data_IF_361740738879
#
_entry.id   IF_361740738879
#
_cell.length_a   1.000
_cell.length_b   1.000
_cell.length_c   1.000
_cell.angle_alpha   90.00
_cell.angle_beta   90.00
_cell.angle_gamma   90.00
#
_symmetry.space_group_name_H-M   'P 1'
#
loop_
_entity.id
_entity.type
_entity.pdbx_description
1 polymer ?
#
# COMPACT_ATOMS: atom_id res chain seq x y z
N UNK A 1 -29.10 -49.68 -42.37
CA UNK A 1 -27.74 -49.04 -42.37
C UNK A 1 -27.63 -47.33 -41.90
N UNK A 2 -27.34 -46.96 -40.55
CA UNK A 2 -27.74 -45.75 -40.18
C UNK A 2 -26.66 -44.85 -39.65
N UNK A 3 -26.11 -44.17 -40.80
CA UNK A 3 -24.86 -42.93 -40.27
C UNK A 3 -25.33 -42.54 -38.97
N UNK A 4 -23.85 -42.26 -37.92
CA UNK A 4 -23.96 -41.75 -36.58
C UNK A 4 -22.41 -40.85 -36.15
N UNK A 5 -21.70 -40.11 -36.58
CA UNK A 5 -21.60 -39.21 -35.68
C UNK A 5 -20.62 -39.09 -35.05
N UNK A 6 -19.84 -38.72 -35.38
CA UNK A 6 -17.81 -38.70 -34.53
C UNK A 6 -18.39 -37.72 -33.51
N UNK A 7 -18.18 -37.45 -31.90
CA UNK A 7 -18.34 -37.02 -30.63
C UNK A 7 -17.10 -36.12 -31.06
N UNK A 8 -16.91 -34.65 -31.41
CA UNK A 8 -15.92 -33.91 -30.93
C UNK A 8 -16.05 -33.55 -29.35
N UNK A 9 -15.48 -33.71 -28.54
CA UNK A 9 -15.04 -33.81 -27.13
C UNK A 9 -14.77 -32.19 -27.37
N UNK A 10 -15.31 -31.45 -26.63
CA UNK A 10 -15.50 -29.84 -26.45
C UNK A 10 -14.73 -29.79 -24.77
N UNK A 11 -13.53 -29.53 -25.20
CA UNK A 11 -12.35 -29.29 -24.11
C UNK A 11 -13.61 -28.08 -22.89
N UNK A 12 -13.59 -28.29 -22.28
CA UNK A 12 -13.97 -27.23 -21.14
C UNK A 12 -13.21 -26.76 -20.45
N UNK A 13 -12.23 -25.47 -21.06
CA UNK A 13 -11.47 -25.28 -20.08
C UNK A 13 -12.58 -24.05 -18.86
N UNK A 14 -12.29 -24.56 -17.43
CA UNK A 14 -12.54 -24.21 -16.33
C UNK A 14 -11.45 -23.24 -16.47
N UNK A 15 -11.98 -21.47 -16.70
CA UNK A 15 -11.29 -20.25 -16.34
C UNK A 15 -10.97 -20.30 -14.81
N UNK A 16 -10.65 -21.38 -13.79
CA UNK A 16 -10.95 -20.76 -12.33
C UNK A 16 -10.34 -19.40 -12.10
N UNK A 17 -10.51 -18.34 -11.79
CA UNK A 17 -10.12 -17.36 -11.37
C UNK A 17 -9.33 -17.14 -10.41
N UNK A 18 -8.02 -16.88 -10.56
CA UNK A 18 -6.99 -17.54 -9.54
C UNK A 18 -7.67 -16.57 -8.62
N UNK A 19 -7.71 -16.91 -7.31
CA UNK A 19 -8.28 -16.65 -5.99
C UNK A 19 -6.88 -16.27 -5.44
N UNK A 20 -6.51 -14.88 -5.49
CA UNK A 20 -5.46 -13.96 -5.16
C UNK A 20 -5.42 -14.47 -3.55
N UNK A 21 -3.80 -15.65 -3.18
CA UNK A 21 -3.72 -16.04 -1.88
C UNK A 21 -3.09 -15.17 -1.38
N UNK A 22 -2.70 -14.90 -0.29
CA UNK A 22 -1.68 -14.05 0.34
C UNK A 22 -0.59 -15.00 0.52
N UNK A 23 1.03 -14.33 0.10
CA UNK A 23 2.03 -14.98 0.33
C UNK A 23 2.71 -15.00 1.94
N UNK A 24 2.77 -15.95 2.92
CA UNK A 24 3.70 -15.24 3.73
C UNK A 24 4.70 -14.77 4.07
N UNK A 25 5.03 -13.73 4.73
CA UNK A 25 6.16 -13.36 4.64
C UNK A 25 7.64 -14.06 5.64
N UNK A 26 8.30 -13.09 4.95
CA UNK A 26 9.51 -13.61 6.36
C UNK A 26 9.03 -12.75 7.54
N UNK A 27 9.79 -13.27 8.51
CA UNK A 27 9.60 -12.50 9.94
C UNK A 27 10.14 -11.29 10.32
N UNK A 28 11.13 -11.23 9.46
CA UNK A 28 11.78 -9.71 9.17
C UNK A 28 12.26 -9.38 7.68
N UNK A 29 11.94 -8.10 7.36
CA UNK A 29 12.71 -7.78 6.38
C UNK A 29 12.59 -6.20 6.15
N UNK A 30 13.61 -5.94 5.64
CA UNK A 30 13.44 -3.96 5.03
C UNK A 30 12.51 -4.02 4.02
N UNK A 31 12.16 -3.14 3.61
CA UNK A 31 12.17 -1.95 2.21
C UNK A 31 12.93 -0.88 2.01
N UNK A 32 12.78 -0.60 0.65
CA UNK A 32 13.05 0.49 0.16
C UNK A 32 11.71 1.50 -0.31
N UNK A 33 11.48 2.21 0.06
CA UNK A 33 10.79 3.03 -0.52
C UNK A 33 11.46 4.49 -1.15
N UNK A 34 11.13 4.17 -2.66
CA UNK A 34 12.00 5.46 -3.25
C UNK A 34 10.84 6.44 -3.58
N UNK A 35 11.12 7.91 -3.58
CA UNK A 35 10.32 9.20 -3.76
C UNK A 35 10.69 9.45 -4.52
N UNK A 36 9.74 10.36 -5.38
CA UNK A 36 10.18 11.26 -6.34
C UNK A 36 9.37 12.56 -5.81
N UNK A 37 10.27 13.32 -5.50
CA UNK A 37 10.75 14.48 -4.79
C UNK A 37 9.83 15.55 -6.35
N UNK A 38 8.88 15.87 -6.47
CA UNK A 38 8.46 16.31 -7.66
C UNK A 38 8.80 17.92 -7.79
N UNK A 39 9.06 18.92 -7.12
CA UNK A 39 9.19 19.79 -6.74
C UNK A 39 10.74 20.47 -6.33
N UNK A 40 11.57 19.19 -5.92
CA UNK A 40 12.83 18.84 -6.04
C UNK A 40 13.36 19.07 -7.38
N UNK A 41 12.48 18.22 -7.94
CA UNK A 41 13.47 17.33 -9.34
C UNK A 41 14.28 15.85 -9.04
N UNK A 42 13.92 15.44 -7.75
CA UNK A 42 15.27 14.30 -7.76
C UNK A 42 14.42 13.15 -6.87
N UNK A 43 14.74 11.96 -6.93
CA UNK A 43 14.62 10.92 -5.81
C UNK A 43 15.66 10.68 -4.66
N UNK A 44 14.60 10.32 -3.73
CA UNK A 44 15.28 10.30 -2.13
C UNK A 44 14.69 8.97 -1.57
N UNK A 45 15.39 8.04 -1.12
CA UNK A 45 15.38 6.64 -0.63
C UNK A 45 15.05 6.50 0.86
N UNK A 46 14.08 6.10 1.44
CA UNK A 46 13.47 5.58 2.70
C UNK A 46 13.50 4.35 3.20
N UNK A 47 14.24 3.70 3.95
CA UNK A 47 14.31 2.30 4.70
C UNK A 47 13.42 2.28 5.56
N UNK A 48 12.56 1.19 5.77
CA UNK A 48 11.81 0.80 6.39
C UNK A 48 11.97 -0.98 7.12
N UNK A 49 11.66 -1.24 7.96
CA UNK A 49 11.97 -1.84 8.89
C UNK A 49 10.29 -2.85 9.15
N UNK A 50 10.39 -4.02 8.97
CA UNK A 50 8.87 -4.43 8.85
C UNK A 50 9.06 -5.78 9.84
N UNK A 51 7.60 -6.00 10.73
CA UNK A 51 8.13 -6.77 11.52
C UNK A 51 6.92 -7.82 11.89
N UNK A 52 6.85 -9.25 10.86
CA UNK A 52 5.90 -9.80 10.75
C UNK A 52 4.71 -9.80 12.13
N UNK A 53 5.59 -10.59 13.35
CA UNK A 53 4.98 -10.53 14.83
C UNK A 53 4.20 -9.36 15.58
N UNK A 54 4.08 -8.65 14.71
CA UNK A 54 3.13 -7.14 15.24
C UNK A 54 1.79 -7.44 14.79
N UNK A 55 1.72 -7.73 12.96
CA UNK A 55 0.65 -7.42 12.37
C UNK A 55 0.56 -8.97 10.93
N UNK A 56 0.47 -10.10 11.34
CA UNK A 56 0.91 -10.84 10.50
C UNK A 56 -0.07 -10.98 9.08
N UNK A 57 -1.00 -11.07 9.53
CA UNK A 57 -2.29 -10.60 8.45
C UNK A 57 -1.85 -9.59 7.55
N UNK A 58 -1.68 -8.42 8.26
CA UNK A 58 -1.03 -7.45 7.14
C UNK A 58 0.16 -7.38 6.57
N UNK A 59 1.26 -7.91 7.26
CA UNK A 59 2.53 -7.83 6.79
C UNK A 59 2.36 -8.67 5.86
N UNK A 60 1.81 -9.92 5.41
CA UNK A 60 1.52 -11.13 4.66
C UNK A 60 1.14 -9.96 3.39
N UNK A 61 -0.27 -9.66 3.40
CA UNK A 61 -0.66 -8.60 2.86
C UNK A 61 -0.03 -7.45 1.69
N UNK A 62 1.05 -6.74 2.72
CA UNK A 62 1.93 -5.99 2.43
C UNK A 62 3.07 -6.83 0.91
N UNK A 63 3.35 -7.93 1.82
CA UNK A 63 4.34 -8.16 1.52
C UNK A 63 3.89 -9.01 -0.52
N UNK A 64 2.88 -9.61 -0.55
CA UNK A 64 1.88 -9.70 -1.65
C UNK A 64 1.84 -9.10 -2.60
N UNK A 65 1.47 -7.60 -2.16
CA UNK A 65 1.12 -6.76 -2.58
C UNK A 65 2.56 -5.81 -3.50
N UNK A 66 3.44 -6.18 -3.02
CA UNK A 66 4.98 -5.63 -3.29
C UNK A 66 5.56 -6.35 -4.39
N UNK A 67 5.44 -7.27 -3.37
CA UNK A 67 6.26 -8.60 -4.36
C UNK A 67 5.64 -9.36 -5.75
N UNK A 68 4.41 -9.24 -6.05
CA UNK A 68 3.15 -9.82 -7.12
C UNK A 68 3.21 -8.44 -7.83
N UNK A 69 2.59 -7.37 -7.06
CA UNK A 69 1.77 -7.06 -8.03
C UNK A 69 2.38 -5.08 -8.18
N UNK A 70 4.07 -4.95 -7.52
CA UNK A 70 4.27 -3.69 -7.53
C UNK A 70 3.42 -3.06 -7.10
N UNK A 71 2.27 -2.97 -6.27
CA UNK A 71 1.29 -2.54 -6.47
C UNK A 71 1.01 -0.77 -5.64
N UNK A 72 2.20 -0.68 -4.99
CA UNK A 72 2.23 0.64 -4.41
C UNK A 72 3.29 1.61 -5.76
N UNK A 73 3.42 1.30 -6.74
CA UNK A 73 4.81 1.84 -7.94
C UNK A 73 4.04 3.13 -8.14
N UNK A 74 4.35 4.00 -8.68
CA UNK A 74 3.87 5.25 -9.45
C UNK A 74 2.34 5.57 -8.48
N UNK A 75 2.44 5.41 -7.11
CA UNK A 75 1.22 5.63 -6.39
C UNK A 75 1.38 6.69 -5.16
N UNK A 76 0.50 8.22 -5.67
CA UNK A 76 0.84 9.52 -5.15
C UNK A 76 0.37 9.37 -3.37
N UNK A 77 1.20 10.21 -2.99
CA UNK A 77 0.84 10.37 -1.30
C UNK A 77 -0.42 11.98 -1.22
N UNK A 78 -1.56 10.82 -1.64
CA UNK A 78 -2.89 11.90 -1.54
C UNK A 78 -3.24 12.18 -0.20
N UNK A 79 -2.84 12.03 0.78
CA UNK A 79 -2.99 12.95 2.24
C UNK A 79 -1.83 13.05 2.49
N UNK A 80 -1.27 13.82 3.24
CA UNK A 80 -0.12 14.77 3.99
C UNK A 80 -0.31 15.50 5.36
N UNK A 81 0.03 15.09 6.02
CA UNK A 81 -0.72 16.08 7.60
C UNK A 81 0.54 16.40 8.62
N UNK A 82 1.00 17.55 8.63
CA UNK A 82 2.15 17.59 9.38
C UNK A 82 1.97 17.68 10.85
N UNK A 83 2.82 16.74 11.73
CA UNK A 83 2.67 16.22 13.38
C UNK A 83 1.63 14.99 13.46
N UNK A 84 0.52 14.99 12.01
CA UNK A 84 0.27 13.54 12.09
C UNK A 84 0.34 12.19 11.24
N UNK A 85 -0.26 12.00 9.87
CA UNK A 85 0.35 10.61 9.05
C UNK A 85 1.05 11.70 7.32
N UNK A 86 1.45 10.86 6.70
CA UNK A 86 1.54 10.46 5.26
C UNK A 86 0.57 9.38 4.96
N UNK A 87 -0.02 9.54 3.91
CA UNK A 87 -1.26 8.46 3.62
C UNK A 87 -0.91 7.91 2.02
N UNK A 88 -0.99 6.85 1.72
CA UNK A 88 -1.14 6.42 0.14
C UNK A 88 -1.44 5.46 -0.15
N UNK A 89 -1.40 4.01 -1.27
CA UNK A 89 -1.75 3.02 -1.16
C UNK A 89 -2.97 2.48 -2.07
N UNK A 90 -3.33 3.61 -2.33
CA UNK A 90 -4.61 3.33 -3.89
C UNK A 90 -3.55 3.70 -5.11
N UNK A 91 -3.37 2.63 -5.68
CA UNK A 91 -2.68 2.32 -7.11
C UNK A 91 -2.88 3.33 -8.26
N UNK A 92 -1.39 3.95 -8.82
CA UNK A 92 -1.76 4.81 -9.73
C UNK A 92 -2.58 4.48 -11.38
N UNK A 93 -2.70 2.88 -10.96
CA UNK A 93 -3.84 2.46 -12.42
C UNK A 93 -4.98 2.17 -11.98
N UNK A 94 -6.05 2.65 -12.15
CA UNK A 94 -7.37 2.41 -11.41
C UNK A 94 -7.65 0.86 -11.82
N UNK A 95 -7.29 0.61 -13.06
CA UNK A 95 -7.74 -1.08 -13.21
C UNK A 95 -7.24 -2.16 -11.79
N UNK A 96 -5.69 -1.63 -11.64
CA UNK A 96 -5.06 -2.20 -10.28
C UNK A 96 -5.61 -1.76 -9.31
N UNK A 97 -5.90 -1.13 -9.11
CA UNK A 97 -7.01 -0.51 -7.58
C UNK A 97 -8.56 -1.19 -8.11
N UNK A 98 -9.03 -1.65 -8.87
CA UNK A 98 -10.35 -2.36 -8.93
C UNK A 98 -9.98 -3.65 -8.53
N UNK A 99 -8.95 -4.80 -8.52
CA UNK A 99 -8.43 -5.71 -8.36
C UNK A 99 -8.58 -5.83 -6.95
N UNK A 100 -8.13 -5.08 -6.27
CA UNK A 100 -7.62 -5.35 -4.75
C UNK A 100 -8.64 -4.53 -3.85
N UNK A 101 -9.53 -3.46 -4.23
CA UNK A 101 -10.18 -2.90 -3.60
C UNK A 101 -11.17 -3.39 -2.68
N UNK A 102 -12.03 -4.34 -2.82
CA UNK A 102 -12.91 -5.01 -2.32
C UNK A 102 -11.80 -6.13 -1.67
N UNK A 103 -10.71 -6.43 -1.79
CA UNK A 103 -10.38 -7.84 -1.35
C UNK A 103 -9.49 -7.15 0.27
N UNK A 104 -10.75 -7.54 0.96
CA UNK A 104 -10.50 -7.07 2.35
C UNK A 104 -9.70 -8.03 3.56
N UNK A 105 -8.99 -7.67 4.32
CA UNK A 105 -8.47 -9.30 4.93
C UNK A 105 -8.98 -8.47 6.66
N UNK A 106 -9.24 -9.98 7.14
CA UNK A 106 -8.77 -9.95 9.13
C UNK A 106 -8.12 -8.90 9.84
N UNK A 107 -8.71 -8.29 10.63
CA UNK A 107 -7.79 -7.28 11.18
C UNK A 107 -6.76 -7.93 12.19
N UNK A 108 -5.55 -7.54 12.38
CA UNK A 108 -4.58 -8.29 13.24
C UNK A 108 -4.66 -7.10 14.87
N UNK A 109 -4.63 -7.56 15.85
CA UNK A 109 -4.38 -7.55 17.48
C UNK A 109 -3.62 -6.00 17.10
N UNK A 110 -3.26 -5.05 17.82
CA UNK A 110 -2.94 -4.38 18.21
C UNK A 110 -1.41 -4.40 19.23
N UNK A 111 -0.55 -4.38 18.52
CA UNK A 111 0.55 -5.13 19.58
C UNK A 111 1.61 -4.29 19.81
N UNK A 112 2.08 -3.05 19.00
CA UNK A 112 2.77 -1.76 19.12
C UNK A 112 1.61 -0.84 18.86
N UNK A 113 2.39 0.26 19.57
CA UNK A 113 1.90 1.70 19.54
C UNK A 113 1.89 2.55 18.29
N UNK A 114 1.09 3.19 17.69
CA UNK A 114 1.31 4.35 16.64
C UNK A 114 1.88 5.76 17.12
N UNK A 115 3.48 5.30 17.04
CA UNK A 115 4.32 6.35 17.55
C UNK A 115 4.76 6.89 16.31
N UNK A 116 5.83 7.87 16.35
CA UNK A 116 6.21 8.48 15.04
C UNK A 116 7.59 7.45 14.23
N UNK A 117 7.20 6.96 13.13
CA UNK A 117 8.04 6.65 12.55
C UNK A 117 7.18 5.12 11.78
N UNK A 118 5.95 5.17 12.63
CA UNK A 118 5.20 3.69 12.48
C UNK A 118 4.71 3.37 10.99
N UNK A 119 4.54 2.61 10.24
CA UNK A 119 3.46 2.26 9.74
C UNK A 119 2.35 1.25 9.47
N UNK A 120 1.57 1.95 9.61
CA UNK A 120 -0.13 0.74 9.89
C UNK A 120 -1.03 0.73 8.37
N UNK A 121 -1.94 0.07 8.20
CA UNK A 121 -3.30 0.14 7.15
C UNK A 121 -3.89 1.02 7.54
N UNK A 122 -4.46 1.50 6.71
CA UNK A 122 -6.10 2.13 7.10
C UNK A 122 -6.64 1.36 7.04
N UNK A 123 -8.04 1.91 7.56
CA UNK A 123 -9.40 1.23 7.57
C UNK A 123 -10.96 1.96 7.63
N UNK A 124 -11.76 1.72 7.06
CA UNK A 124 -12.99 1.95 7.38
C UNK A 124 -13.81 1.71 8.65
N UNK A 125 -13.27 0.44 9.36
CA UNK A 125 -14.12 0.02 10.38
C UNK A 125 -13.31 -1.58 10.57
N UNK A 126 -14.00 -2.50 11.44
CA UNK A 126 -13.55 -3.89 11.36
C UNK A 126 -13.59 -4.23 10.33
N UNK A 127 -12.31 -5.24 10.26
CA UNK A 127 -11.78 -6.01 8.79
C UNK A 127 -12.32 -5.57 7.60
N UNK A 128 -11.93 -4.18 7.23
CA UNK A 128 -11.77 -3.38 5.77
C UNK A 128 -10.50 -3.12 5.53
N UNK A 129 -9.45 -3.49 6.11
CA UNK A 129 -8.03 -3.05 5.33
C UNK A 129 -7.96 -3.64 3.95
N UNK A 130 -7.48 -3.20 3.37
CA UNK A 130 -7.48 -3.30 1.73
C UNK A 130 -5.64 -3.37 1.22
N UNK A 131 -5.49 -1.77 0.74
CA UNK A 131 -4.19 -1.66 0.08
C UNK A 131 -3.91 -0.35 0.60
N UNK A 132 -4.67 0.60 1.20
CA UNK A 132 -4.20 2.23 1.91
C UNK A 132 -3.05 2.00 3.01
N UNK A 133 -2.02 2.97 3.02
CA UNK A 133 -1.04 2.62 4.53
C UNK A 133 -1.03 4.12 4.61
N UNK A 134 -0.39 4.55 5.75
CA UNK A 134 -0.04 5.30 6.44
C UNK A 134 1.15 5.22 7.46
N UNK A 135 2.10 6.39 7.24
CA UNK A 135 3.02 6.35 8.51
C UNK A 135 3.28 7.49 9.33
N UNK A 136 3.22 7.28 10.68
CA UNK A 136 2.76 8.66 11.60
C UNK A 136 4.05 9.04 11.72
N UNK A 137 3.86 10.65 11.61
CA UNK A 137 4.48 11.88 11.43
C UNK A 137 4.79 12.05 13.05
N UNK A 138 3.83 11.82 14.05
CA UNK A 138 3.76 11.97 15.81
C UNK A 138 3.18 10.64 16.13
N UNK A 139 3.77 11.12 17.37
CA UNK A 139 2.57 10.12 18.26
C UNK A 139 1.17 10.22 17.95
N UNK A 140 0.54 9.53 18.00
CA UNK A 140 -0.80 8.65 17.84
C UNK A 140 -1.05 7.59 18.34
N UNK A 141 -0.75 7.61 19.24
CA UNK A 141 -1.59 6.29 20.45
C UNK A 141 -2.86 5.78 20.50
N UNK A 142 -3.50 7.30 20.18
CA UNK A 142 -5.08 7.23 20.01
C UNK A 142 -5.54 6.23 19.22
N UNK A 143 -4.47 5.96 18.09
CA UNK A 143 -5.04 5.14 17.15
C UNK A 143 -4.76 3.46 17.72
N UNK A 144 -4.36 2.91 18.60
CA UNK A 144 -4.19 2.13 18.95
C UNK A 144 -5.61 1.93 19.94
N UNK A 145 -6.25 2.32 20.33
CA UNK A 145 -7.80 1.92 20.75
C UNK A 145 -8.79 2.15 19.68
N UNK A 146 -8.04 2.60 18.68
CA UNK A 146 -9.19 2.73 17.24
C UNK A 146 -8.90 0.84 16.42
N UNK A 147 -7.53 0.17 16.72
CA UNK A 147 -7.32 -1.03 16.69
C UNK A 147 -6.67 -0.40 14.88
N UNK A 148 -5.95 0.50 14.64
CA UNK A 148 -4.48 0.45 13.46
C UNK A 148 -3.76 0.01 14.69
N UNK A 149 -3.16 -1.52 13.52
CA UNK A 149 -2.12 -2.18 14.01
C UNK A 149 -0.77 -1.35 13.17
N UNK A 150 -0.05 -1.01 13.64
CA UNK A 150 1.50 -1.05 13.32
C UNK A 150 2.38 -2.35 12.73
N UNK A 151 2.67 -2.57 11.69
CA UNK A 151 3.51 -3.85 11.32
C UNK A 151 5.11 -3.23 10.84
N UNK A 152 5.39 -1.91 10.98
CA UNK A 152 6.97 -1.85 10.88
C UNK A 152 7.10 -0.50 11.45
N UNK A 153 8.34 -0.23 11.13
CA UNK A 153 8.61 1.30 11.19
C UNK A 153 9.81 1.98 10.67
N UNK A 154 9.87 3.14 10.31
CA UNK A 154 11.20 3.73 9.56
C UNK A 154 12.31 3.71 10.25
N UNK A 155 13.26 3.32 9.28
CA UNK A 155 14.76 3.18 10.30
C UNK A 155 15.75 3.64 10.76
N UNK A 156 15.55 5.02 10.09
CA UNK A 156 16.42 5.86 10.87
C UNK A 156 15.69 7.26 11.32
N UNK A 157 16.00 8.85 11.85
CA UNK A 157 15.93 9.78 11.87
C UNK A 157 16.14 10.71 10.25
N UNK A 158 17.01 10.15 10.09
CA UNK A 158 17.65 10.63 8.38
C UNK A 158 16.49 10.50 7.41
N UNK A 159 16.11 9.11 7.44
CA UNK A 159 14.77 8.51 6.74
C UNK A 159 13.76 9.48 6.87
N UNK A 160 13.16 9.74 8.44
CA UNK A 160 12.26 10.30 8.83
C UNK A 160 12.12 11.98 8.38
N UNK A 161 13.29 12.50 8.20
CA UNK A 161 13.27 13.75 8.08
C UNK A 161 13.05 13.92 6.10
N UNK A 162 13.45 12.90 5.23
CA UNK A 162 12.98 12.80 4.27
C UNK A 162 11.48 12.67 3.92
N UNK A 163 10.98 11.93 5.01
CA UNK A 163 9.07 11.84 4.61
C UNK A 163 8.81 12.96 5.29
N UNK A 164 8.89 13.52 6.55
CA UNK A 164 8.32 15.07 6.51
C UNK A 164 8.74 16.35 6.05
N UNK A 165 9.54 16.06 4.65
CA UNK A 165 9.83 17.01 3.77
C UNK A 165 8.57 16.86 2.57
N UNK A 166 7.75 15.79 2.52
CA UNK A 166 6.74 15.41 1.65
C UNK A 166 6.05 16.38 1.40
N UNK A 167 5.86 17.01 0.38
CA UNK A 167 4.83 18.30 -0.32
C UNK A 167 3.45 18.01 0.24
N UNK A 168 3.21 18.94 1.35
CA UNK A 168 2.33 18.79 2.06
C UNK A 168 0.69 20.31 1.90
N UNK A 169 1.02 20.72 0.97
CA UNK A 169 -0.23 21.73 1.22
C UNK A 169 -1.06 21.73 0.57
N UNK A 170 -1.33 20.60 -0.05
CA UNK A 170 -2.75 19.92 -0.80
C UNK A 170 -3.27 19.46 0.68
N UNK A 171 -2.41 19.04 1.84
CA UNK A 171 -3.49 18.66 3.11
C UNK A 171 -3.83 17.08 2.68
N UNK A 172 -5.50 17.41 2.91
CA UNK A 172 -6.25 16.00 2.56
C UNK A 172 -7.36 16.78 1.38
N UNK A 173 -7.14 16.97 0.89
CA UNK A 173 -7.88 17.84 -0.76
C UNK A 173 -8.26 16.58 -1.64
N UNK A 174 -6.81 15.86 -2.19
CA UNK A 174 -7.46 15.06 -3.24
C UNK A 174 -8.36 13.95 -3.13
N UNK A 175 -8.97 14.16 -3.52
CA UNK A 175 -10.32 13.06 -3.75
C UNK A 175 -10.38 11.12 -3.78
N UNK A 176 -10.07 10.61 -2.73
CA UNK A 176 -9.74 9.50 -3.22
C UNK A 176 -10.94 8.60 -4.10
N UNK A 177 -11.94 8.96 -4.11
CA UNK A 177 -12.66 8.40 -5.20
C UNK A 177 -12.35 8.86 -6.51
N UNK A 178 -11.71 9.58 -7.01
CA UNK A 178 -11.55 10.58 -8.33
C UNK A 178 -9.70 9.65 -8.34
N UNK A 179 -9.00 9.18 -7.44
CA UNK A 179 -8.34 8.55 -7.44
C UNK A 179 -8.25 7.09 -8.01
N UNK A 180 -9.36 6.77 -7.31
CA UNK A 180 -9.73 5.19 -7.48
C UNK A 180 -10.41 5.03 -9.37
N UNK A 181 -10.88 6.06 -9.87
CA UNK A 181 -11.82 6.14 -10.90
C UNK A 181 -10.54 6.67 -12.24
N UNK A 182 -10.00 7.24 -11.77
CA UNK A 182 -8.69 8.39 -12.78
C UNK A 182 -7.58 7.99 -12.60
N UNK A 183 -6.92 8.07 -10.91
CA UNK A 183 -5.93 6.93 -11.13
C UNK A 183 -4.52 8.57 -11.18
N UNK A 184 -3.66 7.98 -11.34
CA UNK A 184 -2.53 9.06 -11.62
C UNK A 184 -2.82 10.06 -12.56
N UNK A 185 -4.26 10.23 -13.27
CA UNK A 185 -4.13 11.61 -14.35
C UNK A 185 -5.11 12.32 -13.48
N UNK A 186 -6.10 12.05 -12.52
CA UNK A 186 -6.92 13.09 -11.60
C UNK A 186 -5.38 14.12 -10.79
N UNK A 187 -4.56 13.21 -9.98
CA UNK A 187 -3.55 13.47 -9.44
C UNK A 187 -2.89 14.35 -10.08
N UNK A 188 -2.31 14.13 -11.56
CA UNK A 188 -1.26 14.68 -12.00
C UNK A 188 -1.96 16.66 -12.84
N UNK A 189 -3.10 16.31 -13.03
CA UNK A 189 -3.68 17.03 -13.57
C UNK A 189 -3.97 18.45 -12.45
N UNK A 190 -4.53 17.75 -11.46
CA UNK A 190 -5.11 18.86 -10.50
C UNK A 190 -4.25 18.90 -9.00
N UNK A 191 -2.80 18.20 -8.59
CA UNK A 191 -2.20 18.44 -7.81
C UNK A 191 -0.57 18.20 -8.16
N UNK A 192 -0.48 18.95 -9.34
CA UNK A 192 0.92 18.64 -10.11
C UNK A 192 2.11 18.64 -9.06
N UNK A 193 1.83 19.17 -8.06
CA UNK A 193 3.37 19.38 -7.19
C UNK A 193 3.21 18.36 -6.15
N UNK A 194 1.87 17.12 -5.97
CA UNK A 194 2.25 15.95 -5.12
C UNK A 194 3.81 14.98 -5.29
N UNK A 195 4.04 14.59 -4.23
CA UNK A 195 5.45 13.73 -4.70
C UNK A 195 4.38 11.97 -4.76
N UNK A 196 5.94 10.87 -5.25
CA UNK A 196 5.25 9.63 -5.69
C UNK A 196 5.81 8.70 -5.00
N UNK A 197 5.56 8.22 -5.09
CA UNK A 197 6.47 6.61 -4.66
C UNK A 197 6.41 6.00 -6.41
N UNK A 198 8.22 6.33 -6.17
CA UNK A 198 8.49 5.77 -7.63
C UNK A 198 8.66 4.41 -7.35
N UNK A 199 9.47 3.66 -6.45
CA UNK A 199 8.98 2.23 -6.16
C UNK A 199 9.24 1.73 -4.78
N UNK A 200 8.67 0.96 -4.23
CA UNK A 200 8.40 0.27 -2.85
C UNK A 200 8.73 -1.37 -3.33
N UNK A 201 10.29 -1.86 -2.86
CA UNK A 201 10.62 -2.60 -2.74
C UNK A 201 11.42 -3.19 -1.49
N UNK A 202 11.07 -4.65 -1.52
CA UNK A 202 11.80 -5.24 -0.63
C UNK A 202 13.34 -5.23 -0.45
N UNK A 203 13.99 -4.85 0.02
CA UNK A 203 15.50 -4.48 0.18
C UNK A 203 16.29 -6.22 0.21
N UNK A 204 17.00 -6.07 -1.39
CA UNK A 204 17.69 -7.51 -1.38
C UNK A 204 19.11 -7.57 -0.28
N UNK A 205 19.09 -8.99 0.65
CA UNK A 205 19.99 -8.78 1.49
C UNK A 205 20.74 -9.91 0.71
N UNK A 206 22.19 -9.68 0.23
CA UNK A 206 23.08 -10.20 -0.21
C UNK A 206 23.66 -10.94 0.49
#
# INVERSE_FOLDING_TARGET
>A
MIKGFALASVLLLLIIGEVLSETQAPEQFSCILEITRTELGKSENVTINIHRSWSPIGVDRFYTLIKEEKYYDDSGFFRVLPGFVVQFGIAADPAKSAKWKDLKIKDDKVAKSNVRGTISFATAGANTRTTQLFINYGNNSRLDGMGFAPFGEVSSEEDMKILDSIYSKYGQSPSQNEIYSEGNKYLKENYPKLDYIKHLSIKNTN
#
